data_IF_064354733329
#
_entry.id   IF_064354733329
#
_cell.length_a   1.000
_cell.length_b   1.000
_cell.length_c   1.000
_cell.angle_alpha   90.00
_cell.angle_beta   90.00
_cell.angle_gamma   90.00
#
_symmetry.space_group_name_H-M   'P 1'
#
loop_
_entity.id
_entity.type
_entity.pdbx_description
1 polymer ?
#
# COMPACT_ATOMS: atom_id res chain seq x y z
N UNK A 1 -86.26 8.75 -48.26
CA UNK A 1 -85.46 9.03 -49.35
C UNK A 1 -83.93 9.36 -48.97
N UNK A 2 -83.10 9.05 -49.89
CA UNK A 2 -81.78 9.69 -49.59
C UNK A 2 -80.79 9.45 -48.48
N UNK A 3 -79.54 8.98 -48.57
CA UNK A 3 -78.16 8.47 -48.74
C UNK A 3 -77.42 8.13 -48.19
N UNK A 4 -77.13 6.53 -48.15
CA UNK A 4 -76.04 6.06 -47.83
C UNK A 4 -74.50 6.83 -48.14
N UNK A 5 -73.44 7.04 -47.50
CA UNK A 5 -72.41 7.47 -47.69
C UNK A 5 -71.70 6.70 -46.66
N UNK A 6 -70.64 5.68 -47.73
CA UNK A 6 -69.90 4.72 -47.45
C UNK A 6 -68.25 5.28 -47.47
N UNK A 7 -67.64 5.76 -46.25
CA UNK A 7 -66.66 6.18 -46.07
C UNK A 7 -65.54 4.78 -46.27
N UNK A 8 -64.93 4.86 -46.95
CA UNK A 8 -63.68 3.92 -47.27
C UNK A 8 -62.37 4.32 -46.67
N UNK A 9 -61.78 3.87 -45.54
CA UNK A 9 -60.93 4.43 -45.31
C UNK A 9 -59.36 3.34 -45.16
N UNK A 10 -58.61 4.06 -46.46
CA UNK A 10 -57.30 3.72 -46.78
C UNK A 10 -56.36 3.63 -45.77
N UNK A 11 -56.15 2.93 -46.10
CA UNK A 11 -55.19 1.95 -44.25
C UNK A 11 -52.95 2.58 -45.03
N UNK A 12 -52.73 3.87 -44.88
CA UNK A 12 -51.76 3.86 -45.90
C UNK A 12 -50.84 3.49 -44.70
N UNK A 13 -49.88 2.43 -45.32
CA UNK A 13 -48.68 1.86 -44.27
C UNK A 13 -47.55 2.83 -45.17
N UNK A 14 -47.10 3.75 -44.44
CA UNK A 14 -45.59 4.20 -44.71
C UNK A 14 -44.42 3.41 -44.51
N UNK A 15 -44.45 3.10 -45.37
CA UNK A 15 -42.75 1.99 -45.49
C UNK A 15 -41.26 2.80 -45.33
N UNK A 16 -40.88 3.18 -43.85
CA UNK A 16 -39.66 3.81 -44.15
C UNK A 16 -38.53 3.52 -45.40
N UNK A 17 -38.43 3.64 -45.92
CA UNK A 17 -37.24 3.43 -47.15
C UNK A 17 -35.72 4.35 -46.55
N UNK A 18 -35.35 3.19 -45.40
CA UNK A 18 -34.08 4.12 -45.22
C UNK A 18 -32.87 3.14 -46.15
N UNK A 19 -32.42 4.51 -47.29
CA UNK A 19 -31.53 3.83 -47.82
C UNK A 19 -30.00 3.54 -47.26
N UNK A 20 -29.18 2.56 -47.99
CA UNK A 20 -28.28 1.61 -47.75
C UNK A 20 -27.15 2.53 -46.98
N UNK A 21 -26.99 3.77 -47.11
CA UNK A 21 -26.16 4.77 -46.03
C UNK A 21 -27.01 4.96 -44.56
N UNK A 22 -28.43 4.70 -44.41
CA UNK A 22 -28.77 4.99 -43.30
C UNK A 22 -29.44 3.52 -42.76
N UNK A 23 -28.86 2.35 -43.52
CA UNK A 23 -29.15 0.76 -42.62
C UNK A 23 -27.63 1.32 -42.13
N UNK A 24 -26.56 1.45 -42.63
CA UNK A 24 -25.43 1.45 -41.65
C UNK A 24 -24.98 2.52 -40.73
N UNK A 25 -25.65 3.68 -40.68
CA UNK A 25 -25.41 4.50 -39.77
C UNK A 25 -26.38 4.31 -38.37
N UNK A 26 -27.43 3.29 -38.72
CA UNK A 26 -28.36 2.37 -37.74
C UNK A 26 -27.59 1.02 -37.34
N UNK A 27 -26.65 0.52 -38.42
CA UNK A 27 -26.09 -0.49 -37.29
C UNK A 27 -24.98 -0.15 -36.72
N UNK A 28 -24.06 1.21 -36.90
CA UNK A 28 -22.93 1.56 -36.13
C UNK A 28 -23.88 1.89 -34.40
N UNK A 29 -25.02 2.37 -34.70
CA UNK A 29 -25.64 3.24 -33.46
C UNK A 29 -26.03 1.53 -32.91
N UNK A 30 -26.38 0.86 -33.66
CA UNK A 30 -26.99 -0.75 -32.57
C UNK A 30 -26.06 -1.27 -32.10
N UNK A 31 -24.86 -1.41 -32.85
CA UNK A 31 -23.54 -1.41 -32.19
C UNK A 31 -22.77 -0.61 -31.08
N UNK A 32 -22.86 0.08 -31.26
CA UNK A 32 -22.77 1.52 -30.28
C UNK A 32 -23.26 1.09 -28.66
N UNK A 33 -24.56 1.03 -28.66
CA UNK A 33 -25.53 0.50 -28.03
C UNK A 33 -25.24 -1.07 -27.50
N UNK A 34 -24.63 -2.17 -28.44
CA UNK A 34 -24.33 -2.97 -27.31
C UNK A 34 -23.13 -3.15 -26.40
N UNK A 35 -22.35 -1.60 -26.94
CA UNK A 35 -20.78 -1.86 -26.02
C UNK A 35 -21.06 -1.17 -25.05
N UNK A 36 -22.24 -0.66 -24.51
CA UNK A 36 -22.59 -0.54 -23.05
C UNK A 36 -22.58 -1.43 -22.32
N UNK A 37 -21.06 -1.52 -21.88
CA UNK A 37 -20.19 -2.47 -20.44
C UNK A 37 -21.44 -2.37 -19.44
N UNK A 38 -21.95 -3.11 -18.81
CA UNK A 38 -22.71 -3.35 -17.98
C UNK A 38 -21.66 -3.41 -16.77
N UNK A 39 -21.80 -1.66 -16.00
CA UNK A 39 -20.32 -1.14 -15.34
C UNK A 39 -21.16 -2.12 -13.94
N UNK A 40 -20.70 -3.03 -13.32
CA UNK A 40 -21.39 -4.17 -12.39
C UNK A 40 -21.28 -2.48 -11.32
N UNK A 41 -22.53 -2.31 -10.72
CA UNK A 41 -22.07 -1.72 -9.40
C UNK A 41 -21.75 -2.08 -8.31
N UNK A 42 -20.23 -1.45 -7.71
CA UNK A 42 -20.13 -1.58 -6.41
C UNK A 42 -21.46 -1.88 -5.70
N UNK A 43 -21.23 -2.76 -4.51
CA UNK A 43 -22.24 -2.63 -3.49
C UNK A 43 -21.45 -2.77 -2.00
N UNK A 44 -22.19 -1.98 -1.24
CA UNK A 44 -21.84 -1.50 -0.05
C UNK A 44 -22.72 -3.13 0.58
N UNK A 45 -22.51 -4.03 1.24
CA UNK A 45 -22.68 -4.88 2.42
C UNK A 45 -22.61 -4.88 3.65
N UNK A 46 -23.79 -4.33 4.48
CA UNK A 46 -23.62 -4.52 6.11
C UNK A 46 -24.24 -5.64 6.69
N UNK A 47 -23.29 -6.25 7.35
CA UNK A 47 -23.52 -7.23 8.53
C UNK A 47 -24.72 -6.81 9.31
N UNK A 48 -25.31 -7.66 9.32
CA UNK A 48 -27.02 -7.80 10.29
C UNK A 48 -27.15 -8.81 11.41
N UNK A 49 -26.33 -9.19 11.67
CA UNK A 49 -26.20 -10.38 12.65
C UNK A 49 -24.55 -11.13 12.36
N UNK A 50 -24.40 -11.86 13.02
CA UNK A 50 -23.11 -12.65 13.25
C UNK A 50 -23.06 -13.65 12.76
N UNK A 51 -22.16 -14.28 12.07
CA UNK A 51 -21.67 -15.46 11.40
C UNK A 51 -21.24 -15.53 10.09
N UNK A 52 -20.95 -16.56 9.56
CA UNK A 52 -19.66 -16.71 8.18
C UNK A 52 -20.18 -15.74 7.50
N UNK A 53 -18.94 -15.53 6.50
CA UNK A 53 -18.76 -14.72 5.93
C UNK A 53 -19.54 -14.71 4.32
N UNK A 54 -19.56 -16.26 4.02
CA UNK A 54 -19.79 -17.05 2.84
C UNK A 54 -21.56 -17.18 3.25
N UNK A 55 -22.38 -16.90 4.17
CA UNK A 55 -23.70 -16.68 4.61
C UNK A 55 -24.17 -15.13 3.88
N UNK A 56 -24.99 -15.62 2.93
CA UNK A 56 -25.13 -14.35 2.08
C UNK A 56 -26.44 -13.63 3.23
N UNK A 57 -27.18 -14.46 4.01
CA UNK A 57 -27.80 -14.04 5.51
C UNK A 57 -27.73 -12.83 6.47
N UNK A 58 -26.19 -12.81 6.49
CA UNK A 58 -25.05 -12.39 7.37
C UNK A 58 -24.75 -11.19 6.54
N UNK A 59 -25.70 -10.59 5.56
CA UNK A 59 -25.68 -9.25 5.02
C UNK A 59 -26.47 -8.94 4.62
N UNK A 60 -26.52 -7.49 4.20
CA UNK A 60 -27.54 -6.28 3.65
C UNK A 60 -26.85 -5.71 2.72
N UNK A 61 -27.41 -5.40 1.51
CA UNK A 61 -28.51 -6.08 0.82
C UNK A 61 -28.23 -7.95 0.86
N UNK A 62 -29.01 -8.96 0.78
CA UNK A 62 -28.78 -10.03 0.99
C UNK A 62 -27.91 -10.41 -0.21
N UNK A 63 -27.04 -11.17 0.04
CA UNK A 63 -25.36 -11.70 -0.93
C UNK A 63 -24.17 -11.78 -0.39
N UNK A 64 -23.31 -11.78 -0.67
CA UNK A 64 -22.04 -12.09 -0.11
C UNK A 64 -20.56 -10.66 -1.03
N UNK A 65 -20.19 -9.99 -0.11
CA UNK A 65 -19.54 -9.02 -0.36
C UNK A 65 -17.93 -9.79 -0.73
N UNK A 66 -17.46 -9.16 -1.96
CA UNK A 66 -16.38 -9.59 -2.37
C UNK A 66 -16.72 -10.39 -3.73
N UNK A 67 -18.38 -10.65 -3.75
CA UNK A 67 -18.46 -11.44 -5.60
C UNK A 67 -18.19 -10.20 -6.69
N UNK A 68 -18.39 -9.42 -6.05
CA UNK A 68 -18.26 -7.69 -7.34
C UNK A 68 -16.58 -7.58 -6.99
N UNK A 69 -15.63 -7.08 -7.84
CA UNK A 69 -14.42 -5.99 -7.01
C UNK A 69 -15.28 -4.65 -7.06
N UNK A 70 -14.47 -3.92 -5.97
CA UNK A 70 -14.56 -2.98 -5.89
C UNK A 70 -16.02 -3.53 -4.55
N UNK A 71 -16.65 -4.08 -4.29
CA UNK A 71 -17.80 -3.93 -2.82
C UNK A 71 -17.46 -3.78 -1.84
N UNK A 72 -17.97 -3.15 -1.13
CA UNK A 72 -17.69 -2.54 0.56
C UNK A 72 -18.37 -3.52 1.52
N UNK A 73 -17.44 -3.88 3.04
CA UNK A 73 -18.03 -4.88 3.71
C UNK A 73 -18.05 -3.59 4.98
N UNK A 74 -19.08 -3.43 5.69
CA UNK A 74 -18.89 -3.42 7.07
C UNK A 74 -19.26 -4.33 7.87
N UNK A 75 -18.41 -4.59 8.56
CA UNK A 75 -19.34 -5.45 10.12
C UNK A 75 -19.86 -4.61 11.43
N UNK A 76 -21.07 -4.29 11.44
CA UNK A 76 -21.36 -3.59 12.18
C UNK A 76 -21.19 -3.41 13.61
N UNK A 77 -21.66 -2.76 14.40
CA UNK A 77 -21.20 -3.19 15.70
C UNK A 77 -22.08 -4.09 16.58
N UNK A 78 -21.18 -4.96 17.14
CA UNK A 78 -21.57 -5.87 18.00
C UNK A 78 -21.90 -7.37 17.26
N UNK A 79 -21.73 -6.84 16.17
CA UNK A 79 -21.30 -8.18 14.84
C UNK A 79 -19.97 -9.25 15.25
N UNK A 80 -19.76 -10.31 15.22
CA UNK A 80 -18.82 -11.30 15.02
C UNK A 80 -19.40 -11.96 13.26
N UNK A 81 -18.15 -11.51 12.74
CA UNK A 81 -18.34 -11.92 11.38
C UNK A 81 -16.81 -13.01 11.40
N UNK A 82 -16.85 -14.49 10.83
CA UNK A 82 -15.91 -15.10 10.37
C UNK A 82 -16.00 -15.31 9.12
N UNK A 83 -14.55 -15.36 8.83
CA UNK A 83 -14.16 -14.63 7.36
C UNK A 83 -13.95 -16.70 7.38
N UNK A 84 -14.83 -17.27 6.43
CA UNK A 84 -14.69 -18.91 6.52
C UNK A 84 -14.52 -19.17 4.48
N UNK A 85 -13.78 -18.19 4.03
CA UNK A 85 -13.83 -18.27 2.76
C UNK A 85 -12.67 -17.27 2.16
N UNK A 86 -12.47 -17.35 1.14
CA UNK A 86 -11.16 -16.33 1.00
C UNK A 86 -12.14 -15.43 -0.67
N UNK A 87 -12.88 -14.17 -0.14
CA UNK A 87 -13.46 -13.66 -1.25
C UNK A 87 -12.81 -13.92 -3.04
N UNK A 88 -13.24 -13.57 -4.06
CA UNK A 88 -12.58 -14.23 -4.87
C UNK A 88 -12.14 -12.56 -5.79
N UNK A 89 -12.69 -11.49 -5.54
CA UNK A 89 -12.53 -10.20 -6.25
C UNK A 89 -11.91 -9.29 -4.86
N UNK A 90 -11.50 -8.53 -4.97
CA UNK A 90 -10.79 -7.38 -4.05
C UNK A 90 -11.96 -6.19 -3.76
N UNK A 91 -11.96 -6.16 -2.31
CA UNK A 91 -13.04 -5.26 -1.77
C UNK A 91 -12.37 -3.94 -1.51
N UNK A 92 -13.07 -2.91 -1.96
CA UNK A 92 -13.21 -1.32 -2.47
C UNK A 92 -12.45 -0.93 -0.80
N UNK A 93 -13.44 -1.57 -0.18
CA UNK A 93 -13.44 -1.44 1.73
C UNK A 93 -13.36 -2.53 2.40
N UNK A 94 -13.32 -2.49 3.68
CA UNK A 94 -13.05 -3.31 4.85
C UNK A 94 -13.43 -2.57 5.96
N UNK A 95 -14.84 -2.05 6.81
CA UNK A 95 -14.78 -2.04 7.16
C UNK A 95 -15.57 -2.63 9.14
N UNK A 96 -14.67 -2.33 9.95
CA UNK A 96 -15.25 -3.02 11.27
C UNK A 96 -15.40 -1.81 12.39
N UNK A 97 -16.67 -1.42 12.54
CA UNK A 97 -17.68 -0.94 13.21
C UNK A 97 -16.95 -0.71 15.22
N UNK A 98 -17.41 0.48 15.76
CA UNK A 98 -16.98 -0.02 17.41
C UNK A 98 -17.60 -0.84 17.49
N UNK A 99 -16.94 -2.00 18.26
CA UNK A 99 -17.90 -3.42 18.74
C UNK A 99 -17.55 -4.38 18.01
N UNK A 100 -17.77 -4.33 16.48
CA UNK A 100 -17.65 -5.07 15.69
C UNK A 100 -16.38 -6.07 15.40
N UNK A 101 -16.50 -6.95 15.06
CA UNK A 101 -14.90 -8.29 14.85
C UNK A 101 -14.81 -8.64 13.65
N UNK A 102 -13.93 -8.55 12.81
CA UNK A 102 -13.95 -9.80 12.17
C UNK A 102 -12.84 -10.83 12.82
N UNK A 103 -13.08 -12.24 12.41
CA UNK A 103 -12.33 -13.36 13.32
C UNK A 103 -11.92 -14.15 11.96
N UNK A 104 -10.68 -14.35 11.61
CA UNK A 104 -10.32 -15.26 10.34
C UNK A 104 -10.88 -17.03 11.14
N UNK A 105 -11.37 -17.48 10.37
CA UNK A 105 -11.67 -19.03 10.76
C UNK A 105 -10.53 -19.76 11.37
N UNK A 106 -10.16 -20.67 11.97
CA UNK A 106 -9.33 -21.92 12.30
C UNK A 106 -9.30 -23.13 11.26
N UNK A 107 -10.30 -23.23 10.53
CA UNK A 107 -10.18 -24.60 9.79
C UNK A 107 -9.17 -24.52 8.13
N UNK A 108 -8.33 -23.34 7.82
CA UNK A 108 -8.17 -23.22 6.37
C UNK A 108 -7.66 -21.61 6.40
N UNK A 109 -6.17 -21.88 5.80
CA UNK A 109 -5.62 -20.19 5.00
C UNK A 109 -6.85 -19.47 4.41
N UNK A 110 -7.08 -18.48 5.08
CA UNK A 110 -8.09 -17.62 4.36
C UNK A 110 -7.07 -16.24 3.91
N UNK A 111 -7.42 -15.58 2.49
CA UNK A 111 -6.75 -14.52 2.21
C UNK A 111 -8.17 -13.48 2.26
N UNK A 112 -8.02 -12.47 2.76
CA UNK A 112 -9.16 -10.93 2.47
C UNK A 112 -8.35 -10.19 1.54
N UNK A 113 -9.11 -10.21 0.70
CA UNK A 113 -8.46 -8.53 -0.02
C UNK A 113 -9.41 -7.25 -0.36
N UNK A 114 -8.56 -6.54 0.21
CA UNK A 114 -8.94 -4.87 0.14
C UNK A 114 -8.41 -3.51 -0.01
N UNK A 115 -8.64 -2.68 -1.12
CA UNK A 115 -7.86 -1.84 -1.00
C UNK A 115 -7.65 -0.97 0.03
N UNK A 116 -8.88 -0.76 1.04
CA UNK A 116 -8.47 -0.11 2.32
C UNK A 116 -9.33 -0.92 3.52
N UNK A 117 -9.09 -0.96 4.38
CA UNK A 117 -9.15 -1.74 5.77
C UNK A 117 -9.16 -0.49 6.87
N UNK A 118 -10.22 -0.33 7.39
CA UNK A 118 -10.33 0.47 8.51
C UNK A 118 -11.25 -0.26 9.58
N UNK A 119 -10.47 -0.20 10.90
CA UNK A 119 -10.79 -1.07 12.48
C UNK A 119 -11.40 0.37 12.93
N UNK A 120 -12.65 0.51 13.42
CA UNK A 120 -12.71 1.74 14.71
C UNK A 120 -12.46 1.34 16.20
N UNK A 121 -12.52 2.20 16.88
CA UNK A 121 -11.96 2.31 17.94
C UNK A 121 -12.26 1.66 18.93
N UNK A 122 -13.34 0.41 19.02
CA UNK A 122 -13.47 -0.53 19.85
C UNK A 122 -13.82 -1.69 18.71
N UNK A 123 -13.39 -1.73 17.35
CA UNK A 123 -13.87 -2.54 16.67
C UNK A 123 -12.27 -3.72 16.62
N UNK A 124 -12.45 -4.88 15.74
CA UNK A 124 -11.60 -5.66 16.07
C UNK A 124 -11.37 -6.86 14.95
N UNK A 125 -9.97 -6.93 14.78
CA UNK A 125 -9.24 -7.91 13.83
C UNK A 125 -8.87 -9.02 14.39
N UNK A 126 -9.30 -10.37 14.81
CA UNK A 126 -8.72 -11.46 15.66
C UNK A 126 -8.23 -12.74 14.62
N UNK A 127 -7.29 -13.43 15.23
CA UNK A 127 -7.66 -15.00 14.42
C UNK A 127 -8.67 -15.86 15.37
N UNK A 128 -8.92 -17.35 15.41
CA UNK A 128 -9.57 -18.20 16.03
C UNK A 128 -7.94 -18.74 16.19
N UNK A 129 -7.91 -18.77 17.38
CA UNK A 129 -7.33 -20.23 17.92
C UNK A 129 -7.18 -21.46 16.97
N UNK A 130 -5.65 -21.76 16.49
CA UNK A 130 -5.91 -23.25 15.23
C UNK A 130 -4.25 -23.44 15.44
N UNK A 131 -4.65 -24.85 14.99
CA UNK A 131 -2.88 -25.62 15.18
C UNK A 131 -2.14 -25.24 14.07
N UNK A 132 -2.12 -24.49 13.26
CA UNK A 132 -1.54 -24.29 12.06
C UNK A 132 -2.10 -23.48 10.69
N UNK A 133 -2.19 -22.27 10.65
CA UNK A 133 -3.03 -21.62 9.57
C UNK A 133 -2.03 -20.45 9.30
N UNK A 134 -1.73 -19.93 7.96
CA UNK A 134 -1.32 -18.48 7.57
C UNK A 134 -2.13 -17.95 6.88
N UNK A 135 -2.63 -16.79 7.94
CA UNK A 135 -3.74 -16.56 7.18
C UNK A 135 -3.15 -15.19 6.12
N UNK A 136 -3.78 -14.24 5.24
CA UNK A 136 -3.13 -12.95 4.53
C UNK A 136 -4.35 -11.85 4.80
N UNK A 137 -3.96 -10.68 4.94
CA UNK A 137 -4.63 -9.54 4.56
C UNK A 137 -3.99 -9.33 3.76
N UNK A 138 -4.55 -8.78 2.14
CA UNK A 138 -3.67 -8.25 1.35
C UNK A 138 -4.37 -6.84 0.69
N UNK A 139 -3.50 -6.12 0.89
CA UNK A 139 -4.15 -4.61 0.57
C UNK A 139 -3.45 -4.53 -0.53
N UNK A 140 -4.35 -4.36 -1.75
CA UNK A 140 -4.12 -3.74 -3.77
C UNK A 140 -5.35 -3.17 -4.09
N UNK A 141 -4.56 -2.20 -4.58
CA UNK A 141 -5.69 -1.70 -5.61
C UNK A 141 -6.62 -2.54 -6.19
N UNK A 142 -7.95 -1.75 -6.73
CA UNK A 142 -8.89 -2.22 -8.02
C UNK A 142 -7.92 -2.20 -8.93
N UNK A 143 -8.61 -3.31 -9.55
CA UNK A 143 -8.43 -3.03 -11.35
C UNK A 143 -8.70 -1.85 -12.14
N UNK A 144 -9.99 -1.02 -11.64
CA UNK A 144 -10.39 0.24 -12.22
C UNK A 144 -9.58 1.36 -11.31
N UNK A 145 -9.20 1.20 -10.30
CA UNK A 145 -8.11 2.49 -9.97
C UNK A 145 -8.00 3.27 -10.68
N UNK A 146 -7.46 4.30 -10.36
CA UNK A 146 -6.36 5.30 -11.04
C UNK A 146 -5.12 5.02 -10.07
N UNK A 147 -3.87 4.36 -11.12
CA UNK A 147 -2.58 4.33 -10.65
C UNK A 147 -2.03 4.72 -9.22
N UNK A 148 -2.17 6.19 -9.00
CA UNK A 148 -1.92 6.42 -7.79
C UNK A 148 -2.79 6.91 -6.94
N UNK A 149 -4.18 5.68 -6.84
CA UNK A 149 -4.69 5.35 -5.65
C UNK A 149 -3.97 5.02 -4.44
N UNK A 150 -4.45 4.82 -3.61
CA UNK A 150 -3.38 4.80 -1.86
C UNK A 150 -4.67 3.61 -1.31
N UNK A 151 -3.70 2.53 -0.78
CA UNK A 151 -3.94 1.59 0.13
C UNK A 151 -3.91 1.55 1.46
N UNK A 152 -4.53 1.87 2.25
CA UNK A 152 -4.37 1.87 3.62
C UNK A 152 -5.43 0.85 4.47
N UNK A 153 -4.24 0.37 5.20
CA UNK A 153 -4.80 -0.25 6.73
C UNK A 153 -4.84 0.98 7.95
N UNK A 154 -6.22 1.28 8.40
CA UNK A 154 -6.37 2.53 9.32
C UNK A 154 -6.82 1.57 10.41
N UNK A 155 -6.07 0.86 11.74
CA UNK A 155 -6.52 0.58 13.00
C UNK A 155 -6.22 1.98 13.80
N UNK A 156 -7.28 2.27 14.60
CA UNK A 156 -7.86 2.86 15.90
C UNK A 156 -8.36 2.14 16.84
N UNK A 157 -8.69 0.94 16.43
CA UNK A 157 -9.18 -0.07 17.83
C UNK A 157 -8.33 -1.90 17.68
N UNK A 158 -8.72 -2.76 18.00
CA UNK A 158 -7.63 -3.70 18.24
C UNK A 158 -7.08 -4.54 16.96
N UNK A 159 -6.30 -4.76 16.98
CA UNK A 159 -6.00 -6.14 15.71
C UNK A 159 -4.61 -6.68 16.50
N UNK A 160 -5.15 -8.01 16.00
CA UNK A 160 -4.51 -9.54 16.92
C UNK A 160 -4.49 -10.47 16.03
N UNK A 161 -3.18 -10.59 15.61
CA UNK A 161 -3.03 -11.10 13.77
C UNK A 161 -1.95 -12.51 14.65
N UNK A 162 -1.61 -12.59 15.48
CA UNK A 162 -0.90 -13.64 16.04
C UNK A 162 -1.51 -14.58 17.26
N UNK A 163 -1.74 -15.27 16.87
CA UNK A 163 -2.63 -16.06 18.17
C UNK A 163 -1.79 -17.67 18.69
N UNK A 164 -0.60 -17.82 19.47
CA UNK A 164 -0.33 -19.08 19.60
C UNK A 164 1.01 -19.24 18.06
N UNK A 165 0.42 -20.35 17.48
CA UNK A 165 0.61 -20.43 16.52
C UNK A 165 0.23 -20.07 15.12
N UNK A 166 -1.03 -19.80 15.03
CA UNK A 166 -2.04 -19.19 13.88
C UNK A 166 -1.21 -17.56 13.72
N UNK A 167 -1.03 -17.31 12.18
CA UNK A 167 -0.36 -16.38 12.10
C UNK A 167 -1.40 -15.42 11.11
N UNK A 168 -1.17 -13.94 10.90
CA UNK A 168 -2.15 -13.62 9.39
C UNK A 168 -1.10 -12.44 9.06
N UNK A 169 -0.12 -12.54 7.87
CA UNK A 169 0.60 -11.87 7.02
C UNK A 169 -0.61 -10.38 6.63
N UNK A 170 0.38 -9.62 6.64
CA UNK A 170 -0.49 -8.49 6.36
C UNK A 170 0.46 -7.99 5.13
N UNK A 171 -0.08 -7.56 3.96
CA UNK A 171 0.62 -7.34 2.74
C UNK A 171 0.26 -6.45 2.00
N UNK A 172 1.07 -5.19 1.90
CA UNK A 172 0.59 -4.36 0.53
C UNK A 172 1.47 -4.27 -0.53
N UNK A 173 -0.05 -4.61 -1.66
CA UNK A 173 1.08 -4.90 -2.88
C UNK A 173 0.40 -4.46 -4.15
N UNK A 174 1.14 -3.64 -4.13
CA UNK A 174 1.09 -2.82 -6.19
C UNK A 174 1.83 -2.84 -7.26
N UNK A 175 1.32 -2.70 -8.26
CA UNK A 175 2.39 -2.88 -9.63
C UNK A 175 2.12 -0.82 -10.33
N UNK A 176 1.46 -0.81 -9.26
CA UNK A 176 1.32 1.08 -9.68
C UNK A 176 2.18 1.81 -8.65
N UNK A 177 1.98 3.26 -9.00
CA UNK A 177 2.41 4.26 -8.43
C UNK A 177 1.17 4.50 -7.47
N UNK A 178 2.08 4.56 -5.88
CA UNK A 178 0.39 5.69 -5.23
C UNK A 178 1.01 5.08 -3.61
N UNK A 179 0.33 5.74 -2.79
CA UNK A 179 0.65 5.69 -1.42
C UNK A 179 0.22 4.21 -0.94
N UNK A 180 0.88 3.61 0.30
CA UNK A 180 0.88 2.78 0.88
C UNK A 180 0.61 2.86 2.43
N UNK A 181 0.02 2.98 3.32
CA UNK A 181 -0.51 3.32 4.53
C UNK A 181 -0.73 1.93 5.59
N UNK A 182 -0.20 2.38 6.84
CA UNK A 182 -0.54 1.29 7.71
C UNK A 182 -0.42 2.19 9.06
N UNK A 183 -1.52 2.87 9.40
CA UNK A 183 -1.88 3.79 10.30
C UNK A 183 -3.17 3.54 11.23
N UNK A 184 -3.06 4.41 12.21
CA UNK A 184 -3.98 4.71 13.52
C UNK A 184 -3.33 4.46 14.80
N UNK A 185 -4.53 4.54 15.77
CA UNK A 185 -4.22 4.65 17.17
C UNK A 185 -4.12 3.43 17.83
N UNK A 186 -4.69 2.01 17.41
CA UNK A 186 -4.89 1.11 18.06
C UNK A 186 -3.71 0.51 18.39
N UNK A 187 -4.22 -0.66 18.72
CA UNK A 187 -3.27 -1.77 19.72
C UNK A 187 -3.13 -2.70 18.33
N UNK A 188 -1.52 -2.78 17.91
CA UNK A 188 -1.39 -3.93 17.21
C UNK A 188 -0.40 -4.98 17.40
N UNK A 189 -0.95 -6.02 16.61
CA UNK A 189 -0.16 -7.17 17.31
C UNK A 189 -0.43 -7.80 15.97
N UNK A 190 0.63 -8.04 15.07
CA UNK A 190 0.99 -7.48 13.41
C UNK A 190 1.70 -9.35 13.06
N UNK A 191 1.23 -10.03 12.66
CA UNK A 191 2.24 -11.25 12.03
C UNK A 191 3.14 -10.16 11.08
N UNK A 192 3.60 -11.37 10.00
CA UNK A 192 4.43 -10.64 8.77
C UNK A 192 3.80 -9.52 8.19
N UNK A 193 4.33 -8.32 8.11
CA UNK A 193 4.15 -7.39 7.41
C UNK A 193 4.99 -7.42 6.32
N UNK A 194 4.48 -6.99 5.15
CA UNK A 194 5.35 -7.35 3.89
C UNK A 194 4.67 -5.74 2.55
N UNK A 195 5.57 -4.84 2.45
CA UNK A 195 5.28 -3.75 2.05
C UNK A 195 5.80 -3.74 0.97
N UNK A 196 5.16 -4.21 -0.33
CA UNK A 196 5.99 -4.42 -2.07
C UNK A 196 5.46 -3.15 -3.15
N UNK A 197 6.34 -2.45 -3.29
CA UNK A 197 5.92 -1.91 -4.98
C UNK A 197 6.55 -2.48 -5.58
N UNK A 198 6.34 -3.08 -7.14
CA UNK A 198 6.71 -3.50 -8.43
C UNK A 198 6.01 -2.92 -9.50
N UNK A 199 6.18 -1.70 -9.24
CA UNK A 199 5.83 -0.89 -11.11
C UNK A 199 7.22 -0.99 -11.25
N UNK A 200 6.44 -1.00 -12.39
CA UNK A 200 7.60 -1.55 -13.86
C UNK A 200 7.60 -0.53 -14.39
N UNK A 201 6.67 0.74 -14.06
CA UNK A 201 7.46 2.01 -14.50
C UNK A 201 8.33 2.69 -14.85
N UNK A 202 9.10 3.22 -15.54
CA UNK A 202 10.57 3.27 -14.96
C UNK A 202 10.40 5.25 -14.32
N UNK A 203 11.21 5.39 -13.24
CA UNK A 203 10.93 6.72 -13.18
C UNK A 203 11.70 7.70 -14.05
N UNK A 204 11.34 8.80 -13.92
CA UNK A 204 11.83 9.92 -15.21
C UNK A 204 13.42 10.20 -14.31
N UNK A 205 14.09 10.37 -15.59
CA UNK A 205 15.88 10.23 -15.05
C UNK A 205 15.98 11.42 -14.75
N UNK A 206 15.23 12.86 -14.69
CA UNK A 206 15.31 14.16 -14.58
C UNK A 206 14.69 14.03 -12.98
N UNK A 207 15.96 14.65 -12.36
CA UNK A 207 15.36 15.33 -10.57
C UNK A 207 14.55 16.46 -10.85
N UNK A 208 14.29 17.01 -11.56
CA UNK A 208 13.80 18.41 -11.59
C UNK A 208 12.21 17.72 -12.08
N UNK A 209 11.75 16.72 -13.10
CA UNK A 209 11.07 16.25 -13.15
C UNK A 209 9.68 16.11 -11.77
N UNK A 210 8.21 16.67 -11.81
CA UNK A 210 7.28 16.96 -11.02
C UNK A 210 7.35 15.26 -10.31
N UNK A 211 7.53 15.26 -8.54
CA UNK A 211 7.23 14.12 -8.08
C UNK A 211 6.44 13.33 -8.82
N UNK A 212 6.73 12.26 -9.18
CA UNK A 212 6.10 11.39 -10.47
C UNK A 212 5.20 10.55 -9.15
N UNK A 213 3.93 10.69 -8.79
CA UNK A 213 2.37 10.15 -8.43
C UNK A 213 3.21 9.46 -7.18
N UNK A 214 2.98 10.31 -5.94
CA UNK A 214 3.40 9.98 -4.89
C UNK A 214 2.96 8.69 -4.39
N UNK A 215 4.34 7.64 -4.36
CA UNK A 215 4.18 6.08 -3.90
C UNK A 215 4.66 5.93 -2.23
N UNK A 216 4.78 6.95 -1.83
CA UNK A 216 5.43 6.55 -0.34
C UNK A 216 4.99 5.67 0.62
N UNK A 217 5.79 4.97 0.84
CA UNK A 217 4.81 4.31 2.03
C UNK A 217 4.77 4.55 3.73
N UNK A 218 3.87 4.83 4.21
CA UNK A 218 4.04 5.14 5.37
C UNK A 218 3.49 4.00 6.50
N UNK A 219 4.22 3.98 7.72
CA UNK A 219 3.44 3.38 8.98
C UNK A 219 3.76 3.96 9.99
N UNK A 220 2.51 4.07 10.96
CA UNK A 220 2.35 5.13 11.40
C UNK A 220 2.02 6.37 11.19
N UNK A 221 1.44 7.39 12.33
CA UNK A 221 0.90 8.53 11.92
C UNK A 221 1.48 9.63 12.72
N UNK A 222 1.88 10.55 12.06
CA UNK A 222 2.45 12.11 12.97
C UNK A 222 1.87 12.50 13.95
N UNK A 223 2.39 12.79 15.14
CA UNK A 223 2.17 13.08 16.39
C UNK A 223 1.03 13.11 17.14
N UNK A 224 0.79 11.16 16.84
CA UNK A 224 0.19 10.46 17.43
C UNK A 224 0.96 10.28 18.72
N UNK A 225 0.28 10.15 19.88
CA UNK A 225 1.42 8.93 21.36
C UNK A 225 1.79 8.33 20.89
N UNK A 226 2.79 8.27 21.49
CA UNK A 226 3.85 6.93 21.53
C UNK A 226 2.92 5.53 20.92
N UNK A 227 2.58 5.29 19.93
CA UNK A 227 1.63 3.99 19.82
C UNK A 227 3.06 2.91 19.02
N UNK A 228 2.95 2.14 20.14
CA UNK A 228 3.75 0.80 19.76
C UNK A 228 3.25 -0.05 18.90
N UNK A 229 3.66 -0.12 17.44
CA UNK A 229 3.47 -1.14 16.70
C UNK A 229 4.14 -2.29 16.69
N UNK A 230 3.44 -3.66 17.32
CA UNK A 230 3.89 -4.94 17.36
C UNK A 230 4.11 -5.97 16.06
N UNK A 231 4.85 -6.34 15.28
CA UNK A 231 5.06 -7.17 14.19
C UNK A 231 5.91 -7.97 14.91
N UNK A 232 5.73 -9.38 13.72
CA UNK A 232 6.79 -10.59 14.05
C UNK A 232 7.82 -10.25 13.00
N UNK A 233 7.96 -9.50 11.67
CA UNK A 233 8.60 -9.01 10.73
C UNK A 233 8.31 -8.22 10.04
N UNK A 234 9.15 -7.50 9.78
CA UNK A 234 8.68 -6.37 8.23
C UNK A 234 9.71 -6.65 7.00
N UNK A 235 9.13 -7.09 5.98
CA UNK A 235 9.51 -6.66 4.97
C UNK A 235 9.49 -5.63 3.88
N UNK A 236 10.66 -5.04 3.13
CA UNK A 236 9.86 -3.87 2.04
C UNK A 236 10.84 -4.12 0.95
N UNK A 237 9.72 -3.67 -0.06
CA UNK A 237 10.45 -4.43 -1.86
C UNK A 237 9.88 -2.89 -2.04
N UNK A 238 10.45 -2.16 -1.61
CA UNK A 238 9.99 -0.83 -2.91
C UNK A 238 10.79 -0.74 -4.22
N UNK A 239 10.27 -0.72 -5.19
CA UNK A 239 11.32 -0.83 -6.28
C UNK A 239 11.03 0.76 -6.80
N UNK A 240 10.50 1.61 -6.56
CA UNK A 240 10.07 2.88 -6.84
C UNK A 240 11.26 4.16 -5.85
N UNK A 241 11.31 3.18 -4.79
CA UNK A 241 12.03 4.13 -3.58
C UNK A 241 13.23 3.95 -3.95
N UNK A 242 13.55 5.23 -4.15
CA UNK A 242 15.12 6.05 -4.52
C UNK A 242 15.79 7.61 -3.97
N UNK A 243 17.08 7.23 -3.83
CA UNK A 243 17.76 8.09 -3.43
C UNK A 243 18.39 8.59 -4.78
N UNK A 244 17.94 9.77 -5.09
CA UNK A 244 18.55 10.71 -5.87
C UNK A 244 20.03 11.88 -5.37
N UNK A 245 20.88 12.13 -5.79
CA UNK A 245 22.10 12.90 -5.55
C UNK A 245 22.51 13.39 -6.99
N UNK A 246 22.43 14.81 -7.31
CA UNK A 246 22.95 15.63 -7.90
C UNK A 246 24.18 16.58 -7.90
N UNK A 247 25.73 16.27 -8.26
CA UNK A 247 26.63 16.85 -8.09
C UNK A 247 26.41 18.23 -9.19
N UNK A 248 25.56 19.28 -9.29
CA UNK A 248 25.95 20.02 -10.32
C UNK A 248 27.71 20.09 -10.29
N UNK A 249 28.62 19.76 -11.12
CA UNK A 249 29.90 20.04 -11.07
C UNK A 249 29.96 21.49 -12.31
N UNK A 250 29.21 22.42 -11.23
CA UNK A 250 29.61 24.14 -11.79
C UNK A 250 30.50 24.30 -10.48
N UNK A 251 32.58 24.81 -10.99
CA UNK A 251 33.45 24.94 -10.06
C UNK A 251 33.40 25.77 -9.07
N UNK A 252 32.10 26.58 -9.11
CA UNK A 252 32.36 27.95 -8.44
C UNK A 252 31.06 28.30 -7.18
N UNK A 253 30.50 27.09 -6.64
CA UNK A 253 29.71 27.33 -5.73
C UNK A 253 28.77 26.57 -5.14
N UNK A 254 27.91 25.73 -6.03
CA UNK A 254 26.23 24.73 -5.92
C UNK A 254 26.99 23.79 -4.45
N UNK A 255 25.70 23.84 -4.11
CA UNK A 255 25.38 22.41 -2.68
C UNK A 255 24.67 22.05 -3.29
N UNK A 256 25.28 20.56 -3.30
CA UNK A 256 24.70 19.03 -3.77
C UNK A 256 23.17 19.15 -3.22
N UNK A 257 22.65 18.90 -4.71
CA UNK A 257 20.84 18.58 -4.55
C UNK A 257 20.74 16.58 -4.20
N UNK A 258 20.13 16.66 -2.56
CA UNK A 258 19.46 15.33 -2.34
C UNK A 258 17.86 15.71 -2.36
N UNK A 259 17.36 14.33 -2.85
CA UNK A 259 15.60 14.06 -2.98
C UNK A 259 15.65 12.65 -2.81
N UNK A 260 14.35 12.57 -2.25
CA UNK A 260 13.58 10.83 -1.78
C UNK A 260 13.05 10.65 -2.47
N UNK A 261 12.73 9.96 -3.49
CA UNK A 261 11.70 9.46 -3.85
C UNK A 261 11.04 8.32 -3.05
N UNK A 262 9.71 8.47 -3.21
CA UNK A 262 8.82 7.17 -2.79
C UNK A 262 9.52 6.63 -1.68
N UNK A 263 9.82 6.92 -0.19
CA UNK A 263 10.31 6.35 0.48
C UNK A 263 9.22 5.31 1.19
N UNK A 264 9.97 4.35 2.40
CA UNK A 264 9.28 3.88 3.54
C UNK A 264 9.31 4.62 4.74
N UNK A 265 7.93 5.86 5.39
CA UNK A 265 8.58 6.05 6.41
C UNK A 265 8.06 5.46 7.64
N UNK A 266 8.63 5.92 8.59
CA UNK A 266 8.12 5.36 9.77
C UNK A 266 7.92 6.23 10.94
N UNK A 267 6.73 6.61 11.77
CA UNK A 267 6.45 7.68 12.22
C UNK A 267 5.80 7.78 13.41
N UNK A 268 5.69 6.01 13.90
CA UNK A 268 5.81 5.93 15.11
C UNK A 268 6.97 4.66 15.84
N UNK A 269 6.23 4.14 17.09
CA UNK A 269 7.77 3.41 17.53
C UNK A 269 7.00 1.71 17.01
N UNK A 270 8.48 0.81 16.15
CA UNK A 270 8.68 -0.19 16.07
C UNK A 270 9.06 -1.67 16.92
N UNK A 271 8.18 -2.22 16.89
CA UNK A 271 8.75 -3.51 17.64
C UNK A 271 8.73 -4.68 16.69
N UNK A 272 9.97 -4.81 16.34
CA UNK A 272 9.81 -6.44 15.25
C UNK A 272 10.36 -7.31 15.57
N UNK A 273 9.84 -8.54 16.18
CA UNK A 273 10.55 -9.64 17.30
C UNK A 273 11.21 -10.50 16.31
N UNK A 274 11.38 -10.67 15.12
CA UNK A 274 11.94 -11.62 14.06
C UNK A 274 12.84 -9.89 13.41
N UNK A 275 12.45 -10.30 11.68
CA UNK A 275 13.50 -10.16 10.74
C UNK A 275 12.75 -8.34 10.26
N UNK A 276 13.57 -7.18 10.38
CA UNK A 276 13.46 -6.36 9.31
C UNK A 276 14.45 -6.62 8.11
N UNK A 277 13.75 -6.54 7.11
CA UNK A 277 14.03 -7.30 5.64
C UNK A 277 13.95 -6.38 4.48
N UNK A 278 14.81 -5.10 4.21
CA UNK A 278 14.99 -4.45 3.48
C UNK A 278 15.79 -4.57 2.48
N UNK A 279 14.95 -5.17 1.44
CA UNK A 279 15.70 -5.95 -0.45
C UNK A 279 15.90 -4.79 -1.01
N UNK A 280 14.73 -3.65 -1.58
CA UNK A 280 14.68 -2.18 -1.98
C UNK A 280 13.92 -1.65 -1.36
N UNK A 281 14.34 -0.20 -2.02
CA UNK A 281 13.48 1.08 -1.50
C UNK A 281 14.81 1.85 -0.31
N UNK A 282 14.01 3.10 0.23
CA UNK A 282 14.40 3.64 1.72
C UNK A 282 13.82 3.79 2.61
N UNK A 283 14.19 3.23 3.79
CA UNK A 283 13.25 2.87 5.04
C UNK A 283 14.11 4.16 5.78
N UNK A 284 13.26 5.11 6.25
CA UNK A 284 13.36 6.71 7.07
C UNK A 284 12.39 6.42 8.36
N UNK A 285 13.26 6.42 9.24
CA UNK A 285 13.09 6.30 11.02
C UNK A 285 12.85 7.49 11.10
N UNK A 286 11.94 7.94 11.90
CA UNK A 286 11.29 8.86 12.28
C UNK A 286 11.26 10.93 11.24
N UNK A 287 10.86 10.94 10.29
CA UNK A 287 11.04 12.02 9.65
C UNK A 287 9.89 13.29 10.46
N UNK A 288 10.69 13.75 11.03
CA UNK A 288 10.46 14.80 11.53
C UNK A 288 9.32 15.73 12.39
N UNK A 289 9.41 14.74 12.94
CA UNK A 289 7.87 14.95 13.96
C UNK A 289 8.02 15.74 15.13
N UNK A 290 9.33 16.24 15.69
CA UNK A 290 9.77 16.14 17.19
C UNK A 290 8.95 15.34 17.92
N UNK A 291 8.88 13.93 17.70
CA UNK A 291 9.07 13.14 18.82
C UNK A 291 9.85 12.28 18.81
N UNK A 292 10.19 11.38 20.19
CA UNK A 292 11.56 10.76 20.37
C UNK A 292 10.68 9.46 20.41
N UNK A 293 11.70 8.62 19.34
CA UNK A 293 10.95 7.43 19.18
C UNK A 293 12.41 6.28 19.35
N UNK A 294 11.61 4.81 19.93
CA UNK A 294 12.88 4.20 19.95
C UNK A 294 12.74 2.80 19.40
N UNK A 295 13.09 2.32 18.06
CA UNK A 295 12.74 1.37 17.31
C UNK A 295 13.50 -0.01 17.95
N UNK A 296 12.79 -1.24 18.36
CA UNK A 296 13.35 -2.62 18.79
C UNK A 296 13.09 -3.30 17.34
N UNK A 297 14.36 -4.28 17.08
CA UNK A 297 14.34 -5.21 16.10
C UNK A 297 15.02 -6.26 16.42
N UNK A 298 14.83 -7.72 16.03
CA UNK A 298 15.63 -8.95 15.96
C UNK A 298 16.82 -8.99 15.59
N UNK A 299 16.68 -8.73 14.03
CA UNK A 299 17.64 -8.99 12.88
C UNK A 299 17.03 -8.47 12.19
N UNK A 300 18.58 -7.49 11.14
CA UNK A 300 18.39 -6.71 10.39
C UNK A 300 18.55 -7.04 8.94
N UNK A 301 18.40 -7.35 7.87
CA UNK A 301 18.54 -7.87 5.92
C UNK A 301 18.71 -6.53 5.31
N UNK A 302 19.65 -6.03 4.86
CA UNK A 302 19.85 -4.99 3.32
C UNK A 302 20.21 -5.49 2.53
N UNK A 303 19.19 -5.20 1.68
CA UNK A 303 19.98 -5.15 0.06
C UNK A 303 19.54 -6.78 -0.39
N UNK A 304 19.51 -6.98 -1.88
CA UNK A 304 19.11 -8.13 -2.76
C UNK A 304 20.00 -7.99 -3.80
N UNK A 305 20.17 -9.44 -4.63
CA UNK A 305 20.72 -9.71 -5.63
C UNK A 305 20.24 -8.71 -6.96
N UNK A 306 19.20 -7.84 -6.64
CA UNK A 306 18.69 -6.99 -7.82
C UNK A 306 18.94 -5.62 -7.16
N UNK A 307 19.72 -5.03 -5.74
CA UNK A 307 19.82 -3.50 -5.62
C UNK A 307 21.18 -3.09 -6.49
N UNK A 308 20.91 -2.07 -6.98
CA UNK A 308 22.05 -1.55 -7.96
C UNK A 308 22.29 -0.36 -7.85
N UNK A 309 23.40 0.29 -7.77
CA UNK A 309 23.71 1.67 -7.89
C UNK A 309 23.62 1.67 -9.44
N UNK A 310 23.42 3.13 -9.50
CA UNK A 310 23.82 3.67 -11.29
C UNK A 310 24.76 4.54 -11.14
N UNK A 311 25.81 5.02 -11.65
CA UNK A 311 26.74 6.07 -11.69
C UNK A 311 26.76 6.43 -12.88
N UNK A 312 25.73 7.75 -13.36
CA UNK A 312 25.80 8.13 -14.97
C UNK A 312 25.56 9.89 -14.82
N UNK A 313 25.97 10.51 -15.98
CA UNK A 313 25.67 11.80 -16.27
C UNK A 313 23.79 11.40 -16.02
N UNK A 314 22.89 12.20 -16.05
CA UNK A 314 21.81 12.35 -15.76
C UNK A 314 21.80 13.25 -17.36
N UNK A 315 20.84 13.39 -18.12
CA UNK A 315 20.54 14.06 -19.22
C UNK A 315 20.55 15.86 -19.70
N UNK A 316 21.12 15.95 -18.27
CA UNK A 316 21.52 17.28 -17.97
C UNK A 316 22.82 17.70 -18.10
N UNK A 317 23.82 16.30 -18.14
CA UNK A 317 25.28 16.36 -17.39
C UNK A 317 25.22 16.37 -15.68
N UNK A 318 24.60 16.15 -15.09
CA UNK A 318 24.64 15.64 -13.73
C UNK A 318 25.38 14.51 -13.43
N UNK A 319 26.57 14.40 -12.76
CA UNK A 319 26.88 13.32 -12.23
C UNK A 319 26.27 12.85 -11.12
N UNK A 320 24.99 11.74 -11.10
CA UNK A 320 24.61 11.25 -10.13
C UNK A 320 24.98 10.16 -9.74
N UNK A 321 24.21 9.56 -8.88
CA UNK A 321 24.45 8.35 -7.75
C UNK A 321 22.95 7.71 -7.54
N UNK A 322 22.54 6.60 -8.46
CA UNK A 322 21.09 6.54 -7.73
C UNK A 322 21.34 5.19 -6.70
N UNK A 323 20.79 4.90 -5.86
CA UNK A 323 20.79 3.81 -4.34
C UNK A 323 19.27 3.72 -4.98
N UNK A 324 18.58 2.26 -4.51
CA UNK A 324 17.69 1.78 -4.80
C UNK A 324 17.57 0.66 -3.31
N UNK A 325 18.58 1.23 -2.23
CA UNK A 325 18.27 0.11 -1.12
C UNK A 325 18.90 1.30 -0.32
N UNK A 326 18.28 1.20 1.49
CA UNK A 326 18.95 2.00 2.30
C UNK A 326 18.22 2.07 3.68
N UNK A 327 19.01 2.20 4.83
CA UNK A 327 18.08 2.53 5.88
C UNK A 327 18.60 4.20 6.35
N UNK A 328 18.42 5.28 7.00
CA UNK A 328 18.30 6.46 7.78
C UNK A 328 17.34 6.43 8.70
N UNK A 329 17.81 6.78 9.68
CA UNK A 329 17.85 7.11 11.14
C UNK A 329 18.16 8.36 11.16
N UNK A 330 16.59 9.49 10.98
CA UNK A 330 16.51 10.77 11.63
C UNK A 330 15.97 10.97 12.73
N UNK A 331 16.79 11.65 13.39
CA UNK A 331 16.31 12.63 14.54
C UNK A 331 16.05 14.21 14.53
N UNK A 332 15.22 14.48 14.90
CA UNK A 332 14.73 15.88 14.64
C UNK A 332 15.28 16.50 16.01
N UNK A 333 15.60 18.35 15.50
CA UNK A 333 16.57 19.21 16.48
C UNK A 333 16.05 19.28 18.10
N UNK A 334 14.94 18.71 18.35
CA UNK A 334 14.48 18.67 19.80
C UNK A 334 14.29 16.90 20.17
N UNK A 335 14.67 15.47 19.40
CA UNK A 335 14.07 14.50 19.34
C UNK A 335 15.08 13.59 19.05
N UNK A 336 15.12 12.28 19.98
CA UNK A 336 16.08 11.24 19.70
C UNK A 336 15.32 10.37 18.90
N UNK A 337 16.08 9.70 17.96
CA UNK A 337 15.83 8.40 17.61
C UNK A 337 16.73 7.32 17.79
N UNK A 338 16.21 6.09 18.25
CA UNK A 338 16.94 5.25 18.74
C UNK A 338 16.56 3.86 17.87
N UNK A 339 17.83 2.83 17.02
CA UNK A 339 17.67 1.98 16.80
C UNK A 339 17.78 0.40 17.35
N UNK A 340 17.46 -0.11 18.28
CA UNK A 340 18.47 -1.54 18.92
C UNK A 340 17.73 -3.06 18.20
N UNK A 341 18.95 -3.37 18.05
CA UNK A 341 18.97 -4.56 17.62
C UNK A 341 20.01 -5.37 18.07
N UNK A 342 18.91 -6.60 18.01
CA UNK A 342 19.11 -7.63 18.88
C UNK A 342 20.08 -8.73 18.74
N UNK A 343 19.59 -9.14 17.59
CA UNK A 343 20.48 -10.10 16.38
C UNK A 343 21.72 -9.64 15.58
N UNK A 344 21.58 -10.72 14.48
CA UNK A 344 22.62 -10.40 13.28
C UNK A 344 22.35 -9.57 12.73
N UNK A 345 22.66 -8.60 12.14
CA UNK A 345 23.29 -7.29 11.29
C UNK A 345 23.62 -7.86 9.51
N UNK A 346 23.04 -8.43 8.65
CA UNK A 346 23.54 -9.18 7.26
C UNK A 346 22.88 -8.51 6.36
N UNK A 347 23.95 -8.01 5.08
CA UNK A 347 23.55 -7.96 3.93
C UNK A 347 23.95 -8.57 2.33
N UNK A 348 23.25 -9.77 2.39
CA UNK A 348 23.19 -10.92 1.65
C UNK A 348 23.57 -10.55 0.12
N UNK A 349 24.06 -10.70 -0.92
CA UNK A 349 24.21 -10.41 -2.03
C UNK A 349 24.72 -9.17 -2.49
N UNK A 350 25.28 -8.35 -1.10
CA UNK A 350 26.49 -6.87 -1.99
C UNK A 350 27.32 -7.48 -2.44
N UNK A 351 27.54 -7.94 -3.55
CA UNK A 351 28.69 -7.76 -4.83
C UNK A 351 29.07 -6.04 -4.95
N UNK A 352 30.28 -5.84 -5.18
CA UNK A 352 31.03 -4.60 -5.82
C UNK A 352 30.24 -4.14 -6.74
N UNK A 353 29.46 -4.66 -7.33
CA UNK A 353 28.68 -4.15 -8.53
C UNK A 353 26.96 -3.19 -8.02
N UNK A 354 27.10 -3.56 -6.76
CA UNK A 354 25.72 -3.20 -6.25
C UNK A 354 26.03 -2.64 -4.76
N UNK A 355 26.70 -1.65 -4.61
CA UNK A 355 27.30 -0.86 -3.37
C UNK A 355 26.58 0.31 -3.18
N UNK A 356 25.27 -0.30 -3.21
CA UNK A 356 23.93 0.67 -3.16
C UNK A 356 23.43 0.84 -1.70
N UNK A 357 24.10 0.07 -0.34
CA UNK A 357 23.56 0.34 0.94
C UNK A 357 23.72 1.77 1.29
N UNK A 358 23.30 2.13 1.35
CA UNK A 358 23.45 3.45 2.73
C UNK A 358 23.07 3.10 4.18
N UNK A 359 23.16 3.69 4.91
CA UNK A 359 23.13 3.56 6.17
C UNK A 359 23.56 4.99 6.53
N UNK A 360 22.04 5.93 6.62
CA UNK A 360 22.27 7.49 6.90
C UNK A 360 21.93 7.34 7.99
N UNK A 361 22.86 8.26 9.31
CA UNK A 361 22.63 8.59 10.81
C UNK A 361 22.34 9.97 10.07
N UNK A 362 21.15 10.40 10.23
CA UNK A 362 20.96 12.41 10.05
C UNK A 362 20.71 12.60 11.34
N UNK A 363 21.97 13.54 12.14
CA UNK A 363 21.54 14.01 13.19
C UNK A 363 21.08 15.40 12.90
N UNK A 364 20.26 16.24 13.58
CA UNK A 364 19.10 17.16 13.19
C UNK A 364 20.83 18.19 13.08
N UNK A 365 20.62 19.23 12.14
CA UNK A 365 21.06 20.60 12.12
C UNK A 365 20.38 21.47 13.73
N UNK A 366 21.91 22.13 14.30
CA UNK A 366 21.34 22.27 15.27
C UNK A 366 21.49 23.92 14.40
N UNK A 367 20.49 24.68 14.64
CA UNK A 367 19.96 26.29 14.70
C UNK A 367 20.25 26.86 13.18
N UNK A 368 21.77 26.91 13.13
CA UNK A 368 21.99 27.51 11.48
C UNK A 368 22.82 26.66 10.43
N UNK A 369 23.14 25.36 10.90
CA UNK A 369 23.82 24.69 10.06
C UNK A 369 23.35 24.26 8.58
N UNK A 370 23.75 24.64 7.49
CA UNK A 370 23.57 23.84 6.43
C UNK A 370 23.25 21.75 6.39
N UNK A 371 22.34 21.93 5.93
CA UNK A 371 21.80 20.42 5.77
C UNK A 371 22.85 19.52 4.88
N UNK A 372 24.13 18.94 5.62
CA UNK A 372 25.25 18.64 5.36
C UNK A 372 25.10 17.39 5.81
N UNK A 373 24.02 16.39 5.23
CA UNK A 373 23.33 15.16 5.38
C UNK A 373 25.03 14.02 5.27
N UNK A 374 25.65 13.80 6.47
CA UNK A 374 26.78 12.98 5.79
C UNK A 374 26.66 12.06 5.13
N UNK A 375 26.20 11.45 3.77
CA UNK A 375 26.25 10.55 3.16
C UNK A 375 27.67 9.91 3.64
N UNK A 376 27.92 9.49 4.79
CA UNK A 376 29.14 8.40 4.72
C UNK A 376 28.64 7.14 4.03
N UNK A 377 28.80 7.01 2.92
CA UNK A 377 28.90 6.30 1.82
C UNK A 377 29.78 5.09 2.41
N UNK A 378 29.24 3.98 2.54
CA UNK A 378 29.99 3.12 3.08
C UNK A 378 31.08 2.61 2.03
N UNK A 379 32.19 3.45 1.78
CA UNK A 379 33.40 3.34 1.02
C UNK A 379 33.68 1.73 2.27
N UNK A 380 33.22 0.91 1.28
CA UNK A 380 34.04 -0.59 2.11
C UNK A 380 34.98 -0.26 2.71
N UNK A 381 35.69 0.36 3.95
CA UNK A 381 37.04 -0.01 4.11
C UNK A 381 36.63 -0.62 5.40
N UNK A 382 38.07 -1.61 5.46
CA UNK A 382 37.35 -3.41 6.17
C UNK A 382 37.31 -3.52 7.31
N UNK A 383 36.11 -3.74 8.07
CA UNK A 383 36.11 -4.16 8.98
C UNK A 383 35.13 -3.30 10.30
N UNK A 384 33.96 -3.44 9.72
CA UNK A 384 32.91 -3.07 10.94
C UNK A 384 32.80 -3.87 11.94
N UNK A 385 33.14 -4.23 13.09
CA UNK A 385 33.35 -5.49 14.21
C UNK A 385 32.19 -4.56 15.41
N UNK A 386 30.62 -5.03 15.15
CA UNK A 386 29.58 -4.75 15.87
C UNK A 386 29.92 -5.24 17.49
#
# INVERSE_FOLDING_TARGET
MRQHARQRSVKMRKHLHLGTTGKKAWLLALSLLCFCTTAVAQITYTSVQSGSWSNPLTWLPNGVPGTVEGDEAIISTGDIVTLDVSPPNTLASVTVDDGGTLEYDNVAARTLKARDVTVNSLGKITLQPSAITTHQLLLEPLSTDPANMATTFQNNGTVDLVVGTAVCTTRFSRSTYGPQSLIGTGTFDLGPVIMENFSATLLPNELDDPAETDATQTIGQSGGSSIEIEMQSLEINNQVGQVRFAVTIDYLNETPRYREDNPTVVLAQLKISGNLILKRGILILNRADNTSLTHSVGSIQIGSNTSTSVYGPDPNGENGVLHNTGIAVVSATNATTNLTVTGDVTAPSLSHANEGVTIMLVSPASGTGLNIGSTSGAINDRGWKF
#
